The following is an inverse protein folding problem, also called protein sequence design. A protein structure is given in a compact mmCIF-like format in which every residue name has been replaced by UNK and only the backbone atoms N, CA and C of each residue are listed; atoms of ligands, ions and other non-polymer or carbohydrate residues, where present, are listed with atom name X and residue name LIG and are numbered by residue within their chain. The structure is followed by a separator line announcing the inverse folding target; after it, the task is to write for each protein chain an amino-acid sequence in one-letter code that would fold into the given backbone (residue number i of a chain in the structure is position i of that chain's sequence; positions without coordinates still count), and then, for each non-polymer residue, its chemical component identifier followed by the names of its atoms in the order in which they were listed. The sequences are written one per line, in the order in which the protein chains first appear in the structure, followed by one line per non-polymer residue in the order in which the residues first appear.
data_IF_145262266466
#
_entry.id   IF_145262266466
#
_cell.length_a   1.000
_cell.length_b   1.000
_cell.length_c   1.000
_cell.angle_alpha   90.00
_cell.angle_beta   90.00
_cell.angle_gamma   90.00
#
_symmetry.space_group_name_H-M   'P 1'
#
loop_
_entity.id
_entity.type
_entity.pdbx_description
1 polymer ?
#
# COMPACT_ATOMS: atom_id res chain seq x y z
N UNK A 1 6.39 15.30 35.64
CA UNK A 1 7.29 14.27 34.92
C UNK A 1 7.29 15.70 33.11
N UNK A 2 8.28 16.15 32.38
CA UNK A 2 8.33 16.91 31.73
C UNK A 2 7.45 16.76 30.17
N UNK A 3 7.35 17.58 29.46
CA UNK A 3 6.41 17.34 28.34
C UNK A 3 7.97 16.62 27.17
N UNK A 4 9.00 16.84 27.42
CA UNK A 4 10.12 16.50 26.66
C UNK A 4 10.21 15.21 26.88
N UNK A 5 10.17 14.72 28.37
CA UNK A 5 10.83 13.12 28.77
C UNK A 5 9.69 12.05 28.46
N UNK A 6 8.08 13.07 27.98
CA UNK A 6 7.29 12.16 27.90
C UNK A 6 7.18 11.49 26.41
N UNK A 7 7.48 12.64 25.58
CA UNK A 7 7.60 12.52 23.97
C UNK A 7 9.15 11.70 23.78
N UNK A 8 10.02 11.98 24.30
CA UNK A 8 11.42 10.96 23.96
C UNK A 8 10.87 9.55 24.64
N UNK A 9 10.22 8.96 25.83
CA UNK A 9 9.99 7.74 26.08
C UNK A 9 8.58 7.13 25.24
N UNK A 10 7.81 7.87 24.62
CA UNK A 10 6.75 7.90 23.57
C UNK A 10 7.67 6.89 22.01
N UNK A 11 8.52 8.19 21.75
CA UNK A 11 9.43 7.89 20.57
C UNK A 11 10.32 6.99 20.87
N UNK A 12 11.43 6.27 21.65
CA UNK A 12 11.98 5.12 21.80
C UNK A 12 11.23 3.92 21.81
N UNK A 13 10.35 3.75 22.32
CA UNK A 13 9.15 3.03 22.68
C UNK A 13 8.50 2.78 21.45
N UNK A 14 8.35 3.91 20.60
CA UNK A 14 7.58 3.61 19.32
C UNK A 14 9.00 3.08 18.09
N UNK A 15 10.06 3.14 18.50
CA UNK A 15 11.41 2.99 17.39
C UNK A 15 11.24 1.64 17.56
N UNK A 16 11.51 0.66 19.06
CA UNK A 16 11.54 -0.36 19.48
C UNK A 16 10.47 -1.38 18.69
N UNK A 17 9.58 -0.62 18.34
CA UNK A 17 8.50 -1.63 17.32
C UNK A 17 9.16 -1.76 16.18
N UNK A 18 9.22 -0.93 15.69
CA UNK A 18 9.74 -0.53 14.47
C UNK A 18 10.98 -1.75 14.24
N UNK A 19 11.42 -1.64 14.60
CA UNK A 19 12.71 -2.40 14.81
C UNK A 19 12.43 -3.90 14.24
N UNK A 20 11.29 -4.27 15.14
CA UNK A 20 10.70 -5.71 15.29
C UNK A 20 9.72 -6.08 14.13
N UNK A 21 9.95 -5.22 13.04
CA UNK A 21 8.94 -4.93 11.79
C UNK A 21 9.16 -5.54 10.75
N UNK A 22 9.44 -6.27 9.47
CA UNK A 22 9.78 -6.77 8.93
C UNK A 22 8.92 -6.04 7.53
N UNK A 23 8.46 -5.23 8.00
CA UNK A 23 7.55 -4.43 6.92
C UNK A 23 8.31 -3.50 6.16
N UNK A 24 9.03 -3.10 6.76
CA UNK A 24 10.14 -1.86 6.77
C UNK A 24 11.25 -2.14 4.99
N UNK A 25 11.09 -3.46 5.76
CA UNK A 25 12.16 -4.18 4.00
C UNK A 25 11.24 -4.38 3.25
N UNK A 26 10.21 -4.87 3.21
CA UNK A 26 8.82 -4.19 2.29
C UNK A 26 8.78 -2.90 1.56
N UNK A 27 8.82 -2.23 2.22
CA UNK A 27 8.59 -0.52 1.69
C UNK A 27 9.71 -0.52 1.18
N UNK A 28 10.89 -1.21 0.88
CA UNK A 28 11.89 -1.14 0.18
C UNK A 28 11.83 -1.69 -1.03
N UNK A 29 11.00 -2.50 -1.87
CA UNK A 29 10.51 -2.59 -2.72
C UNK A 29 9.93 -1.38 -3.56
N UNK A 30 9.49 -0.71 -2.79
CA UNK A 30 9.42 0.67 -3.97
C UNK A 30 10.60 1.38 -4.71
N UNK A 31 11.26 1.18 -4.41
CA UNK A 31 12.51 1.54 -4.90
C UNK A 31 13.29 1.17 -6.69
N UNK A 32 12.95 -0.63 -6.50
CA UNK A 32 12.74 -1.51 -8.38
C UNK A 32 11.34 -1.02 -8.71
N UNK A 33 10.36 -0.66 -7.89
CA UNK A 33 9.12 -0.19 -8.75
C UNK A 33 9.30 1.02 -9.48
N UNK A 34 10.16 2.17 -8.82
CA UNK A 34 10.27 3.66 -9.01
C UNK A 34 11.38 3.41 -10.62
N UNK A 35 12.36 2.35 -10.51
CA UNK A 35 13.25 2.18 -11.45
C UNK A 35 12.57 1.57 -12.88
N UNK A 36 11.95 1.27 -12.82
CA UNK A 36 10.72 0.74 -14.11
C UNK A 36 10.07 1.96 -14.63
N UNK A 37 10.04 3.26 -13.95
CA UNK A 37 9.32 4.39 -14.55
C UNK A 37 10.63 5.36 -14.94
N UNK A 38 11.90 4.95 -14.70
CA UNK A 38 12.71 5.39 -15.42
C UNK A 38 13.35 4.82 -16.70
N UNK A 39 13.33 3.20 -17.31
CA UNK A 39 13.67 2.65 -18.09
C UNK A 39 12.45 2.50 -19.22
N UNK A 40 12.89 2.68 -20.25
CA UNK A 40 11.98 2.11 -21.66
C UNK A 40 12.20 0.72 -21.60
N UNK A 41 11.47 -0.70 -20.78
CA UNK A 41 11.41 -2.15 -21.39
C UNK A 41 10.63 -1.95 -22.67
N UNK A 42 10.81 -1.79 -23.70
CA UNK A 42 10.51 -2.37 -24.87
C UNK A 42 9.13 -1.81 -25.23
N UNK A 43 8.99 -0.88 -25.40
CA UNK A 43 7.74 0.20 -26.10
C UNK A 43 6.74 0.31 -25.26
N UNK A 44 6.46 -0.45 -24.50
CA UNK A 44 5.49 -1.05 -23.36
C UNK A 44 5.72 -0.88 -21.48
N UNK A 45 6.28 0.56 -21.59
CA UNK A 45 6.78 1.23 -19.81
C UNK A 45 5.71 1.76 -19.67
N UNK A 46 5.62 1.97 -18.28
CA UNK A 46 4.92 3.27 -17.51
C UNK A 46 5.96 4.19 -17.54
N UNK A 47 5.53 5.23 -17.66
CA UNK A 47 6.49 6.38 -18.28
C UNK A 47 5.94 7.80 -17.72
N UNK A 48 6.70 8.96 -17.34
CA UNK A 48 5.91 10.09 -16.87
C UNK A 48 6.44 11.15 -18.02
N UNK A 49 5.65 10.96 -19.08
CA UNK A 49 5.45 11.70 -20.06
C UNK A 49 5.29 13.04 -19.67
N UNK A 50 5.88 14.07 -20.51
CA UNK A 50 5.56 15.96 -20.51
C UNK A 50 4.58 15.93 -21.85
N UNK A 51 3.90 16.45 -22.21
CA UNK A 51 3.43 16.98 -23.48
C UNK A 51 3.40 15.79 -24.33
N UNK A 52 3.53 14.39 -24.12
CA UNK A 52 3.46 13.03 -24.93
C UNK A 52 4.98 12.88 -25.26
N UNK A 53 6.38 13.46 -24.29
CA UNK A 53 7.43 13.52 -24.94
C UNK A 53 8.18 12.89 -23.52
N UNK A 54 9.41 12.14 -23.76
CA UNK A 54 9.72 11.91 -22.59
C UNK A 54 10.76 13.09 -22.32
N UNK A 55 11.04 13.43 -21.01
CA UNK A 55 11.73 14.50 -20.67
C UNK A 55 13.49 14.20 -20.67
N UNK A 56 14.66 14.90 -21.03
CA UNK A 56 15.71 14.44 -20.57
C UNK A 56 15.97 14.12 -19.60
N UNK A 57 17.00 12.98 -19.62
CA UNK A 57 17.21 12.44 -18.09
C UNK A 57 18.46 13.43 -17.55
N UNK A 58 17.88 14.31 -16.33
CA UNK A 58 19.23 14.90 -15.89
C UNK A 58 19.25 14.28 -14.00
N UNK A 59 20.22 14.71 -13.73
CA UNK A 59 20.08 14.42 -12.26
C UNK A 59 19.10 15.34 -11.38
N UNK A 60 18.52 16.10 -11.00
CA UNK A 60 17.54 16.65 -11.25
C UNK A 60 15.86 16.01 -11.46
N UNK A 61 15.72 15.86 -12.49
CA UNK A 61 14.67 15.24 -12.80
C UNK A 61 14.43 14.37 -12.45
N UNK A 62 15.74 13.04 -12.11
CA UNK A 62 15.76 11.65 -11.39
C UNK A 62 15.33 12.14 -10.19
N UNK A 63 15.50 12.96 -9.33
CA UNK A 63 15.33 13.44 -8.03
C UNK A 63 13.61 13.59 -8.03
N UNK A 64 13.16 14.05 -8.51
CA UNK A 64 11.60 14.33 -9.04
C UNK A 64 10.66 13.01 -9.20
N UNK A 65 11.43 12.56 -10.00
CA UNK A 65 10.56 11.28 -10.60
C UNK A 65 10.65 10.50 -9.78
N UNK A 66 11.97 10.04 -9.02
CA UNK A 66 11.69 9.45 -7.03
C UNK A 66 10.88 9.81 -6.16
N UNK A 67 10.68 11.33 -6.49
CA UNK A 67 9.88 12.09 -5.35
C UNK A 67 8.42 11.70 -6.37
N UNK A 68 8.04 11.63 -6.96
CA UNK A 68 6.60 11.17 -7.91
C UNK A 68 6.43 9.76 -7.17
N UNK A 69 7.49 8.73 -7.74
CA UNK A 69 7.18 7.24 -7.33
C UNK A 69 6.90 7.49 -6.09
N UNK A 70 7.52 7.98 -4.83
CA UNK A 70 7.05 8.18 -3.11
C UNK A 70 5.97 8.50 -3.20
N UNK A 71 5.39 9.75 -3.85
CA UNK A 71 3.75 10.70 -3.15
C UNK A 71 3.18 9.71 -3.96
N UNK A 72 3.02 9.00 -4.94
CA UNK A 72 2.01 8.40 -5.46
C UNK A 72 1.97 6.83 -5.00
N UNK A 73 2.95 6.14 -4.79
CA UNK A 73 3.08 4.80 -4.52
C UNK A 73 2.99 4.61 -3.29
N UNK A 74 4.18 5.16 -2.54
CA UNK A 74 4.52 4.82 -0.86
C UNK A 74 4.33 5.90 -0.16
N UNK A 75 3.42 6.87 -0.31
CA UNK A 75 1.75 7.19 0.65
C UNK A 75 0.96 5.80 1.30
N UNK A 76 0.45 5.75 -0.22
CA UNK A 76 -1.18 5.09 0.16
C UNK A 76 -0.29 3.21 0.98
N UNK A 77 0.96 3.03 0.31
CA UNK A 77 1.71 2.21 0.78
C UNK A 77 2.42 2.07 2.52
N UNK A 78 2.62 3.49 2.98
CA UNK A 78 3.21 3.81 3.99
C UNK A 78 2.04 4.13 5.12
N UNK A 79 0.88 4.65 4.75
CA UNK A 79 0.00 4.76 5.37
C UNK A 79 -0.56 3.32 6.16
N UNK A 80 -0.88 1.97 5.36
CA UNK A 80 -0.92 0.77 5.30
C UNK A 80 0.26 0.44 6.66
N UNK A 81 1.35 0.33 6.35
CA UNK A 81 1.92 0.09 6.97
C UNK A 81 2.32 0.59 8.54
N UNK A 82 2.58 2.07 8.44
CA UNK A 82 2.11 2.34 10.11
C UNK A 82 0.94 1.82 10.72
N UNK A 83 -0.37 1.83 10.16
CA UNK A 83 -1.60 2.29 10.55
C UNK A 83 -1.48 0.20 11.14
N UNK A 84 -1.02 -0.82 10.19
CA UNK A 84 -1.06 -1.96 10.24
C UNK A 84 0.12 -2.47 11.46
N UNK A 85 1.25 -2.33 11.52
CA UNK A 85 2.21 -2.41 12.59
C UNK A 85 2.13 -1.59 13.74
N UNK A 86 1.84 -0.19 13.77
CA UNK A 86 1.37 0.32 15.57
C UNK A 86 0.38 -0.34 16.11
N UNK A 87 -0.45 -1.00 15.38
CA UNK A 87 -2.04 -1.47 15.92
C UNK A 87 -1.67 -2.94 16.36
N UNK A 88 -0.83 -4.10 15.65
CA UNK A 88 -1.27 -5.23 16.06
C UNK A 88 -0.55 -5.52 16.95
N UNK A 89 0.24 -4.98 17.81
CA UNK A 89 0.74 -5.45 19.34
C UNK A 89 0.62 -4.13 20.39
N UNK A 90 -0.21 -3.35 20.57
CA UNK A 90 -0.09 -2.27 21.19
C UNK A 90 -1.09 -2.93 22.28
N UNK A 91 -0.45 -2.92 23.75
CA UNK A 91 -0.90 -2.73 25.46
C UNK A 91 -1.73 -0.74 24.51
N UNK A 92 -2.20 -0.39 24.08
CA UNK A 92 -2.88 0.69 24.39
C UNK A 92 -3.14 1.01 25.46
N UNK A 93 -3.60 0.21 26.38
CA UNK A 93 -4.03 0.41 27.48
C UNK A 93 -2.83 0.42 28.57
N UNK A 94 -1.61 0.20 28.22
CA UNK A 94 -0.85 1.04 28.83
C UNK A 94 -0.32 2.66 28.95
N UNK A 95 -0.16 3.18 27.63
CA UNK A 95 0.16 4.66 27.00
C UNK A 95 -1.11 5.15 27.83
N UNK A 96 -2.24 4.71 27.18
CA UNK A 96 -3.42 5.36 27.64
C UNK A 96 -3.52 5.56 29.03
N UNK A 97 -3.38 4.47 30.14
CA UNK A 97 -3.58 5.04 31.57
C UNK A 97 -2.76 5.76 32.36
N UNK A 98 -1.72 5.73 31.50
CA UNK A 98 -0.44 6.60 32.39
C UNK A 98 -1.27 7.87 32.11
N UNK A 99 -1.26 8.73 33.36
CA UNK A 99 -1.80 10.08 33.12
C UNK A 99 -0.38 11.32 32.92
N UNK A 100 -0.35 10.97 31.45
CA UNK A 100 0.58 12.11 30.33
C UNK A 100 0.04 12.58 29.65
N UNK A 101 0.21 14.22 29.38
CA UNK A 101 -0.05 14.33 27.75
C UNK A 101 -0.56 13.79 27.14
N UNK A 102 -1.74 14.13 26.42
CA UNK A 102 -1.65 12.89 25.19
C UNK A 102 -0.91 14.16 24.04
N UNK A 103 -0.83 15.16 23.85
CA UNK A 103 0.03 16.02 23.08
C UNK A 103 1.25 15.36 23.06
N UNK A 104 1.98 15.24 24.31
CA UNK A 104 3.73 14.93 24.18
C UNK A 104 3.48 13.34 23.95
N UNK A 105 2.40 12.50 24.15
CA UNK A 105 2.79 11.08 23.70
C UNK A 105 2.32 11.06 22.24
N UNK A 106 1.38 11.89 21.83
CA UNK A 106 1.04 12.11 20.15
C UNK A 106 2.54 12.73 19.32
N UNK A 107 3.26 13.37 19.94
CA UNK A 107 4.55 14.02 19.19
C UNK A 107 5.80 13.05 19.73
N UNK A 108 5.82 12.28 20.40
CA UNK A 108 6.88 11.22 20.48
C UNK A 108 6.23 10.13 19.47
N UNK A 109 5.02 9.85 19.44
CA UNK A 109 4.85 8.29 18.37
C UNK A 109 5.00 9.67 16.99
N UNK A 110 4.35 10.39 16.49
CA UNK A 110 4.80 10.95 15.36
C UNK A 110 6.23 11.75 14.70
N UNK A 111 7.18 12.05 15.81
CA UNK A 111 8.78 11.28 15.81
C UNK A 111 9.15 10.23 15.35
N UNK A 112 8.61 9.12 15.80
CA UNK A 112 9.05 8.15 15.85
C UNK A 112 8.62 7.36 13.86
N UNK A 113 7.20 8.03 13.94
CA UNK A 113 6.73 7.62 12.29
C UNK A 113 7.83 8.25 11.32
N UNK A 114 8.51 9.66 11.64
CA UNK A 114 8.75 10.68 10.69
C UNK A 114 10.62 10.37 10.83
N UNK A 115 10.52 9.34 11.19
CA UNK A 115 12.37 8.85 11.72
C UNK A 115 11.79 7.79 10.86
N UNK A 116 11.29 6.62 10.94
CA UNK A 116 11.19 5.33 9.92
C UNK A 116 10.46 5.86 8.19
N UNK A 117 9.80 7.07 8.32
CA UNK A 117 9.47 7.07 6.99
C UNK A 117 10.69 7.86 6.08
N UNK A 118 11.47 8.84 6.83
CA UNK A 118 12.74 9.43 6.34
C UNK A 118 13.87 8.71 6.55
N UNK A 119 13.99 7.55 7.41
CA UNK A 119 15.30 6.71 7.05
C UNK A 119 14.65 5.92 5.64
N UNK A 120 13.32 5.64 5.69
CA UNK A 120 13.29 5.14 4.51
C UNK A 120 13.77 6.05 2.71
N UNK A 121 13.06 7.42 3.11
CA UNK A 121 13.34 8.15 2.09
C UNK A 121 15.32 8.05 1.66
N UNK A 122 15.98 8.21 2.73
CA UNK A 122 17.41 8.18 2.61
C UNK A 122 17.79 6.71 2.12
N UNK A 123 17.03 5.68 2.28
CA UNK A 123 17.57 4.50 1.48
C UNK A 123 17.21 4.93 -0.02
N UNK A 124 16.12 5.37 -0.12
CA UNK A 124 15.25 5.80 -1.34
C UNK A 124 16.49 6.79 -1.93
N UNK A 125 17.02 7.68 -1.38
CA UNK A 125 18.25 8.43 -1.75
C UNK A 125 19.46 7.82 -2.35
N UNK A 126 19.88 6.80 -1.59
CA UNK A 126 20.78 5.96 -1.97
C UNK A 126 20.79 5.08 -3.17
N UNK A 127 19.50 4.31 -3.37
CA UNK A 127 19.05 3.57 -4.62
C UNK A 127 19.13 4.67 -5.73
N UNK A 128 18.74 6.10 -5.49
CA UNK A 128 18.71 7.37 -6.56
C UNK A 128 19.98 7.56 -6.83
N UNK A 129 21.15 7.55 -6.46
CA UNK A 129 22.25 7.83 -6.39
C UNK A 129 22.97 6.56 -7.25
N UNK A 130 22.84 5.14 -6.52
CA UNK A 130 22.78 4.14 -7.76
C UNK A 130 22.09 4.33 -9.32
N UNK A 131 21.30 5.03 -9.40
CA UNK A 131 20.45 4.46 -10.36
C UNK A 131 21.26 5.89 -11.49
N UNK A 132 21.44 6.97 -10.95
CA UNK A 132 21.86 7.92 -11.14
C UNK A 132 23.25 7.69 -12.41
N UNK A 133 24.04 7.05 -11.09
CA UNK A 133 25.10 5.68 -11.38
C UNK A 133 25.34 5.39 -12.90
N UNK A 134 24.32 4.67 -12.90
CA UNK A 134 23.81 3.63 -13.61
C UNK A 134 23.45 4.44 -15.68
N UNK A 135 22.63 5.41 -15.28
CA UNK A 135 21.65 6.02 -16.39
C UNK A 135 22.65 7.19 -17.03
N UNK A 136 23.41 7.79 -15.82
CA UNK A 136 23.59 8.92 -16.67
C UNK A 136 24.83 9.44 -16.95
N UNK A 137 25.44 10.04 -17.93
CA UNK A 137 26.60 10.05 -18.35
C UNK A 137 27.64 10.78 -16.97
N UNK A 138 29.11 10.27 -16.78
CA UNK A 138 29.30 10.62 -15.85
C UNK A 138 29.73 11.77 -15.30
N UNK A 139 29.71 13.00 -16.50
CA UNK A 139 29.73 14.71 -16.49
C UNK A 139 28.60 15.30 -16.41
N UNK A 140 27.27 14.31 -16.36
CA UNK A 140 26.00 15.23 -15.61
C UNK A 140 25.57 14.60 -14.24
N UNK A 141 26.22 14.20 -14.20
CA UNK A 141 26.09 13.06 -12.09
C UNK A 141 26.43 14.37 -11.50
N UNK A 142 25.02 14.47 -10.47
CA UNK A 142 24.98 15.61 -9.36
C UNK A 142 24.20 14.75 -8.33
N UNK A 143 24.95 14.10 -7.63
CA UNK A 143 24.50 13.61 -6.32
C UNK A 143 23.91 14.31 -5.57
N UNK A 144 23.83 15.86 -5.52
CA UNK A 144 23.01 16.80 -4.50
C UNK A 144 21.52 17.12 -4.99
N UNK A 145 21.65 17.41 -6.41
CA UNK A 145 20.48 17.50 -6.93
C UNK A 145 19.52 16.84 -7.07
N UNK A 146 20.15 15.45 -7.11
CA UNK A 146 19.68 14.22 -6.82
C UNK A 146 18.47 13.97 -5.55
N UNK A 147 19.19 14.19 -4.33
CA UNK A 147 19.00 14.43 -3.14
C UNK A 147 18.04 16.02 -2.72
N UNK A 148 18.58 16.66 -3.44
CA UNK A 148 17.21 18.19 -3.00
C UNK A 148 16.63 17.69 -3.36
N UNK A 149 16.45 17.51 -5.06
CA UNK A 149 14.83 17.42 -5.31
C UNK A 149 13.69 16.45 -4.72
N UNK A 150 14.61 15.43 -4.79
CA UNK A 150 14.25 14.30 -4.08
C UNK A 150 13.34 14.63 -2.46
N UNK A 151 13.84 15.20 -1.69
CA UNK A 151 13.57 15.44 -0.71
C UNK A 151 13.10 16.49 -0.27
N UNK A 152 13.14 17.54 -0.90
CA UNK A 152 12.36 18.84 -0.93
C UNK A 152 10.61 18.45 -1.46
N UNK A 153 11.00 17.51 -2.26
CA UNK A 153 9.34 16.87 -3.14
C UNK A 153 8.61 15.65 -1.96
N UNK A 154 9.47 14.99 -1.59
CA UNK A 154 8.88 13.93 -0.93
C UNK A 154 8.84 13.85 0.66
N UNK A 155 9.47 14.33 0.90
CA UNK A 155 10.09 14.42 2.31
C UNK A 155 8.50 15.58 3.03
N UNK A 156 7.98 16.67 3.12
CA UNK A 156 6.71 17.19 3.40
C UNK A 156 5.77 16.35 3.77
N UNK A 157 5.60 15.58 2.18
CA UNK A 157 4.17 14.76 1.91
C UNK A 157 4.56 13.70 3.01
N UNK A 158 5.53 12.59 3.22
CA UNK A 158 6.05 11.38 4.37
C UNK A 158 5.69 12.16 5.59
N UNK A 159 5.81 13.57 6.11
CA UNK A 159 5.99 14.09 7.48
C UNK A 159 4.43 14.25 7.63
N UNK A 160 3.77 14.92 6.68
CA UNK A 160 2.32 15.09 6.37
C UNK A 160 2.02 14.00 6.86
N UNK A 161 2.15 12.26 6.16
CA UNK A 161 1.55 11.22 6.20
C UNK A 161 1.47 10.98 7.86
N UNK A 162 2.83 10.92 8.25
CA UNK A 162 2.60 10.59 9.50
C UNK A 162 2.08 11.62 10.43
N UNK A 163 2.11 12.90 10.27
CA UNK A 163 0.52 13.55 11.51
C UNK A 163 -0.64 12.71 10.67
N UNK A 164 -1.07 12.87 9.92
CA UNK A 164 -2.67 12.22 9.58
C UNK A 164 -2.64 11.01 9.91
N UNK A 165 -1.54 9.94 10.39
CA UNK A 165 -1.79 8.61 10.87
C UNK A 165 -2.19 9.13 12.55
N UNK A 166 -1.70 9.99 12.84
CA UNK A 166 -1.69 10.58 14.52
C UNK A 166 -3.39 10.58 14.62
N UNK A 167 -3.62 11.56 13.42
CA UNK A 167 -4.74 12.72 13.54
C UNK A 167 -5.75 11.31 13.16
N UNK A 168 -5.81 10.33 12.53
CA UNK A 168 -7.33 9.19 12.50
C UNK A 168 -6.86 8.46 13.57
N UNK A 169 -5.53 8.05 14.46
CA UNK A 169 -5.24 7.19 15.45
C UNK A 169 -5.67 8.35 16.59
N UNK A 170 -6.62 9.54 16.41
CA UNK A 170 -7.46 10.28 17.38
C UNK A 170 -8.85 9.97 18.27
N UNK A 171 -9.41 9.56 16.78
CA UNK A 171 -11.05 9.45 17.30
C UNK A 171 -11.27 7.79 16.67
N UNK A 172 -12.19 7.74 17.81
CA UNK A 172 -12.54 5.77 17.25
C UNK A 172 -13.46 5.71 15.65
N UNK A 173 -13.98 6.59 15.12
CA UNK A 173 -14.32 6.85 13.53
C UNK A 173 -13.18 6.55 13.06
N UNK A 174 -12.37 7.29 13.22
CA UNK A 174 -11.19 7.02 11.76
C UNK A 174 -10.48 6.21 12.38
N UNK A 175 -10.12 5.33 13.66
CA UNK A 175 -9.69 4.66 13.88
C UNK A 175 -9.85 2.90 12.92
N UNK A 176 -11.43 3.10 12.40
CA UNK A 176 -12.02 2.11 11.51
C UNK A 176 -11.52 2.04 10.74
N UNK A 177 -12.21 1.39 9.60
CA UNK A 177 -11.92 0.88 8.38
C UNK A 177 -12.63 2.36 7.45
N UNK A 178 -13.40 3.30 8.02
CA UNK A 178 -13.74 4.67 7.96
C UNK A 178 -11.99 5.77 7.14
N UNK A 179 -11.34 5.80 8.46
CA UNK A 179 -10.53 6.22 8.47
C UNK A 179 -9.78 5.67 6.98
N UNK A 180 -9.52 4.49 6.64
CA UNK A 180 -8.55 4.05 5.48
C UNK A 180 -9.41 4.46 4.02
N UNK A 181 -10.70 4.59 4.22
CA UNK A 181 -11.27 4.94 2.70
C UNK A 181 -10.87 6.71 3.03
N UNK A 182 -11.36 7.26 4.11
CA UNK A 182 -11.27 8.71 4.16
C UNK A 182 -9.63 9.40 3.67
N UNK A 183 -8.63 8.33 4.46
CA UNK A 183 -7.47 8.59 3.84
C UNK A 183 -6.96 8.42 2.46
N UNK A 184 -7.65 7.39 1.84
CA UNK A 184 -7.56 6.89 0.22
C UNK A 184 -8.28 8.16 -0.63
N UNK A 185 -9.33 8.75 -0.03
CA UNK A 185 -9.90 9.47 -0.74
C UNK A 185 -8.95 11.12 -0.61
N UNK A 186 -8.54 11.39 0.60
CA UNK A 186 -7.10 12.39 0.95
C UNK A 186 -6.00 12.38 -0.26
N UNK A 187 -5.37 11.14 -0.39
CA UNK A 187 -4.44 10.48 -1.35
C UNK A 187 -5.00 10.76 -2.89
N UNK A 188 -6.03 10.27 -3.22
CA UNK A 188 -6.45 10.63 -4.33
C UNK A 188 -6.61 12.26 -4.88
N UNK A 189 -7.20 12.86 -3.69
CA UNK A 189 -7.57 14.01 -3.71
C UNK A 189 -6.25 14.73 -4.11
N UNK A 190 -5.34 14.87 -3.45
CA UNK A 190 -3.69 14.93 -3.45
C UNK A 190 -2.77 15.28 -4.71
N UNK A 191 -3.39 13.96 -5.01
CA UNK A 191 -2.88 13.85 -6.84
C UNK A 191 -3.67 13.97 -7.65
N UNK A 192 -4.94 14.53 -7.55
CA UNK A 192 -5.92 15.13 -8.49
C UNK A 192 -5.86 16.50 -8.50
N UNK A 193 -5.76 17.44 -7.27
CA UNK A 193 -5.95 19.03 -7.13
C UNK A 193 -5.07 19.52 -7.74
N UNK A 194 -3.39 18.73 -7.77
CA UNK A 194 -2.76 19.81 -8.37
C UNK A 194 -2.69 19.61 -9.71
N UNK A 195 -3.02 18.74 -10.44
CA UNK A 195 -3.19 18.76 -12.24
C UNK A 195 -4.49 19.42 -11.99
N UNK A 196 -5.91 19.76 -11.66
CA UNK A 196 -7.18 21.02 -11.73
C UNK A 196 -5.81 22.49 -11.57
N UNK A 197 -4.91 22.46 -10.99
CA UNK A 197 -4.48 23.94 -10.47
C UNK A 197 -3.40 24.45 -11.04
N UNK A 198 -3.14 23.45 -12.84
CA UNK A 198 -2.69 23.27 -14.14
C UNK A 198 -2.26 24.76 -14.48
N UNK A 199 -1.15 25.49 -14.59
CA UNK A 199 -1.28 26.68 -15.61
C UNK A 199 -1.48 27.94 -14.26
N UNK A 200 -1.59 27.70 -13.56
CA UNK A 200 -1.34 29.04 -12.75
C UNK A 200 -0.16 28.92 -12.29
N UNK A 201 -0.25 30.62 -12.43
CA UNK A 201 1.21 31.46 -11.75
C UNK A 201 2.33 30.72 -10.50
N UNK A 202 3.07 30.45 -10.39
CA UNK A 202 3.86 29.94 -9.34
C UNK A 202 4.05 30.83 -8.21
N UNK A 203 3.34 30.35 -7.43
CA UNK A 203 2.70 30.84 -5.72
C UNK A 203 2.89 30.78 -4.47
N UNK A 204 2.90 31.07 -3.40
CA UNK A 204 3.11 29.91 -2.16
C UNK A 204 1.33 29.30 -2.36
N UNK A 205 0.29 30.66 -2.64
CA UNK A 205 -0.75 29.76 -2.76
C UNK A 205 -1.14 28.55 -3.54
N UNK A 206 -0.71 28.46 -5.11
CA UNK A 206 -0.80 27.72 -6.05
C UNK A 206 0.27 26.06 -5.39
N UNK A 207 1.15 26.68 -4.71
CA UNK A 207 2.23 25.49 -4.14
C UNK A 207 1.72 24.95 -3.15
N UNK A 208 0.77 25.54 -2.74
CA UNK A 208 -0.08 24.86 -1.27
C UNK A 208 -1.11 23.85 -1.68
N UNK A 209 -1.65 23.80 -3.04
CA UNK A 209 -2.72 22.71 -3.57
C UNK A 209 -1.83 21.52 -3.89
N UNK A 210 -0.35 21.58 -4.21
CA UNK A 210 0.58 20.96 -4.59
C UNK A 210 1.10 20.23 -3.23
N UNK A 211 0.05 19.07 -2.07
CA UNK A 211 0.61 18.51 -1.29
C UNK A 211 1.52 17.49 -2.18
N UNK A 212 1.43 16.92 -3.07
CA UNK A 212 2.84 15.50 -3.51
C UNK A 212 4.12 16.54 -4.11
N UNK A 213 3.64 17.91 -4.54
CA UNK A 213 4.80 18.72 -4.52
C UNK A 213 5.61 18.57 -5.75
N UNK A 214 5.08 17.48 -6.68
CA UNK A 214 5.75 17.22 -7.94
C UNK A 214 5.19 17.95 -8.72
N UNK A 215 4.07 18.63 -8.82
CA UNK A 215 3.77 19.23 -10.13
C UNK A 215 4.24 20.86 -10.80
N UNK A 216 4.82 21.61 -9.94
CA UNK A 216 5.09 22.92 -9.76
C UNK A 216 6.69 23.03 -10.46
N UNK A 217 7.42 21.78 -10.20
CA UNK A 217 8.91 21.63 -10.47
C UNK A 217 8.63 21.14 -12.33
N UNK A 218 7.48 20.57 -12.49
CA UNK A 218 7.70 20.05 -13.69
C UNK A 218 6.73 20.88 -14.42
N UNK A 219 6.28 21.83 -14.16
CA UNK A 219 5.44 22.81 -14.98
C UNK A 219 6.19 23.66 -15.05
N UNK A 220 6.86 24.61 -14.16
CA UNK A 220 7.56 25.87 -13.84
C UNK A 220 8.83 25.29 -15.00
N UNK A 221 8.98 24.42 -14.54
CA UNK A 221 10.60 24.04 -15.54
C UNK A 221 10.37 23.40 -16.83
N UNK A 222 8.96 23.58 -18.07
CA UNK A 222 8.88 23.35 -18.80
C UNK A 222 8.88 24.64 -19.78
N UNK A 223 9.85 24.11 -21.17
CA UNK A 223 9.79 25.00 -21.91
C UNK A 223 8.50 25.65 -22.70
N UNK A 224 7.97 27.04 -22.64
CA UNK A 224 6.98 27.49 -23.82
C UNK A 224 6.14 28.19 -22.07
N UNK A 225 5.36 29.03 -22.66
CA UNK A 225 4.14 30.20 -21.83
C UNK A 225 3.05 28.59 -21.87
N UNK A 226 3.44 28.23 -20.28
CA UNK A 226 2.01 27.63 -19.32
C UNK A 226 0.48 27.46 -19.19
N UNK A 227 0.28 27.56 -20.36
CA UNK A 227 -1.07 27.37 -20.96
C UNK A 227 -1.66 26.55 -20.45
N UNK A 228 -0.51 25.09 -21.33
CA UNK A 228 -1.48 23.91 -21.54
C UNK A 228 -0.50 22.69 -21.34
N UNK A 229 0.28 22.44 -20.72
CA UNK A 229 1.15 21.27 -20.20
C UNK A 229 0.49 20.12 -19.42
N UNK A 230 0.03 19.17 -19.92
CA UNK A 230 -0.08 17.74 -19.78
C UNK A 230 0.67 16.93 -19.06
N UNK A 231 0.78 16.89 -17.99
CA UNK A 231 1.77 15.82 -17.20
C UNK A 231 0.86 14.53 -16.98
N UNK A 232 1.16 13.41 -17.94
CA UNK A 232 1.30 12.28 -17.97
C UNK A 232 1.88 11.00 -17.31
N UNK A 233 1.31 10.22 -16.20
CA UNK A 233 2.23 9.42 -15.64
C UNK A 233 1.35 7.81 -16.29
N UNK A 234 2.18 7.00 -16.90
CA UNK A 234 1.31 5.74 -17.25
C UNK A 234 1.85 5.14 -18.25
N UNK A 235 0.68 4.49 -18.56
CA UNK A 235 1.09 3.46 -20.26
C UNK A 235 0.42 4.45 -21.50
N UNK A 236 1.30 5.20 -21.23
CA UNK A 236 1.05 6.23 -22.45
C UNK A 236 1.76 6.08 -23.45
N UNK A 237 1.30 5.90 -25.25
CA UNK A 237 2.17 6.25 -26.30
C UNK A 237 3.47 7.92 -25.94
N UNK A 238 4.14 7.50 -26.17
CA UNK A 238 4.94 8.78 -26.28
C UNK A 238 5.93 8.49 -27.53
N UNK A 239 5.83 10.11 -27.57
CA UNK A 239 5.93 10.69 -29.13
C UNK A 239 7.65 10.52 -29.48
N UNK A 240 7.83 10.77 -30.45
CA UNK A 240 9.63 10.88 -30.53
C UNK A 240 10.03 11.98 -30.15
N UNK A 241 10.85 12.01 -29.06
CA UNK A 241 11.72 13.00 -28.72
C UNK A 241 12.15 13.49 -27.47
N UNK A 242 13.11 14.29 -27.10
CA UNK A 242 13.06 14.26 -25.28
C UNK A 242 12.96 15.91 -25.20
N UNK A 243 11.84 16.17 -23.96
CA UNK A 243 11.82 17.76 -23.76
C UNK A 243 13.07 17.61 -22.77
N UNK A 244 13.75 19.28 -22.88
CA UNK A 244 14.47 19.63 -21.58
C UNK A 244 13.85 20.31 -20.58
N UNK A 245 13.78 19.77 -19.66
CA UNK A 245 13.18 20.55 -17.91
C UNK A 245 14.47 21.04 -17.18
N UNK A 246 14.25 22.94 -17.29
CA UNK A 246 14.80 23.32 -16.16
C UNK A 246 13.98 22.94 -14.86
N UNK A 247 14.20 21.51 -14.37
CA UNK A 247 13.38 21.27 -13.19
C UNK A 247 14.38 22.07 -12.24
N UNK A 248 15.45 22.58 -11.79
CA UNK A 248 15.90 23.50 -10.59
C UNK A 248 15.55 24.88 -10.42
N UNK A 249 14.82 25.40 -11.61
CA UNK A 249 14.23 26.78 -11.94
C UNK A 249 13.09 26.29 -11.07
N UNK A 250 12.06 25.19 -11.87
CA UNK A 250 10.80 24.42 -10.93
C UNK A 250 10.89 24.59 -9.32
N UNK A 251 11.89 23.69 -8.83
CA UNK A 251 12.34 23.71 -7.36
C UNK A 251 12.51 24.83 -6.87
N UNK A 252 13.44 26.35 -7.38
CA UNK A 252 13.42 27.41 -7.02
C UNK A 252 12.42 28.58 -7.21
N UNK A 253 11.31 27.54 -7.75
CA UNK A 253 10.12 28.99 -8.24
C UNK A 253 9.51 29.69 -7.02
N UNK A 254 8.70 30.79 -6.88
CA UNK A 254 8.37 31.38 -6.17
C UNK A 254 7.56 30.73 -5.18
N UNK A 255 7.54 30.59 -3.63
CA UNK A 255 6.85 29.91 -3.36
C UNK A 255 6.65 28.80 -2.81
N UNK A 256 7.78 27.95 -3.76
CA UNK A 256 7.67 26.60 -3.41
C UNK A 256 8.44 26.30 -2.43
N UNK A 257 9.73 26.56 -2.11
CA UNK A 257 10.21 25.83 -0.74
C UNK A 257 9.59 26.36 0.51
N UNK A 258 9.07 27.61 0.49
CA UNK A 258 8.07 28.13 1.30
C UNK A 258 6.52 27.03 2.01
N UNK A 259 5.88 26.71 0.37
CA UNK A 259 4.73 26.36 0.74
C UNK A 259 5.54 24.73 1.38
N UNK A 260 6.70 23.99 0.84
CA UNK A 260 7.52 22.43 1.63
C UNK A 260 7.28 22.94 3.02
N UNK A 261 8.24 24.00 3.57
CA UNK A 261 8.22 24.24 4.84
C UNK A 261 7.12 24.53 5.96
N UNK A 262 5.65 24.91 5.06
CA UNK A 262 4.52 25.33 5.81
C UNK A 262 4.23 24.23 6.01
N UNK A 263 4.21 23.08 5.05
CA UNK A 263 3.22 22.11 4.93
C UNK A 263 3.69 20.95 6.15
N UNK A 264 5.42 20.98 7.00
CA UNK A 264 5.96 20.70 7.99
C UNK A 264 5.09 21.21 9.16
N UNK A 265 5.22 22.55 9.31
CA UNK A 265 4.32 23.47 10.34
C UNK A 265 3.33 22.72 9.87
N UNK A 266 2.26 22.84 9.58
CA UNK A 266 1.13 22.10 9.15
C UNK A 266 1.14 20.75 10.40
N UNK A 267 1.77 19.98 9.19
CA UNK A 267 2.02 18.71 10.41
C UNK A 267 1.86 18.96 11.85
N UNK A 268 2.71 19.62 12.13
CA UNK A 268 3.05 19.39 13.32
C UNK A 268 1.94 19.61 14.19
N UNK A 269 1.12 21.09 13.66
CA UNK A 269 -0.34 21.42 14.36
C UNK A 269 -0.80 20.43 14.05
N UNK A 270 -0.93 19.55 13.44
CA UNK A 270 -2.35 18.18 13.20
C UNK A 270 -2.05 17.57 13.90
N UNK A 271 -0.88 17.37 14.62
CA UNK A 271 -0.24 16.42 15.70
C UNK A 271 -0.79 17.06 17.01
N UNK A 272 -0.72 18.57 17.25
CA UNK A 272 -1.08 18.67 18.26
C UNK A 272 -2.57 18.67 18.83
N UNK A 273 -3.29 18.82 17.76
CA UNK A 273 -4.48 19.30 17.43
C UNK A 273 -5.25 17.06 17.26
N UNK A 274 -4.98 16.52 17.12
CA UNK A 274 -4.47 15.06 17.07
C UNK A 274 -4.90 14.47 19.03
N UNK A 275 -3.52 15.64 19.72
CA UNK A 275 -3.35 15.13 20.88
C UNK A 275 -4.69 15.67 21.56
N UNK A 276 -5.20 16.77 21.35
CA UNK A 276 -6.19 17.96 21.97
C UNK A 276 -7.51 16.89 21.99
N UNK A 277 -7.61 16.40 20.37
CA UNK A 277 -8.47 15.50 20.81
C UNK A 277 -8.82 14.14 20.85
N UNK A 278 -8.07 13.79 21.10
CA UNK A 278 -7.62 12.29 21.17
C UNK A 278 -8.52 11.49 22.36
N UNK A 279 -9.54 10.54 21.59
CA UNK A 279 -9.97 9.73 23.10
C UNK A 279 -9.65 8.53 23.38
N UNK A 280 -9.66 8.18 24.06
CA UNK A 280 -8.96 6.81 24.59
C UNK A 280 -9.54 5.39 24.20
N UNK A 281 -8.72 4.45 24.04
CA UNK A 281 -9.48 3.61 23.31
C UNK A 281 -10.00 2.70 24.28
N UNK A 282 -11.44 2.28 24.03
CA UNK A 282 -12.60 1.99 24.54
C UNK A 282 -12.75 0.48 24.08
N UNK A 283 -12.84 -0.72 24.26
CA UNK A 283 -13.42 -1.82 24.34
C UNK A 283 -14.85 -1.39 23.89
N UNK A 284 -15.13 -1.37 22.65
CA UNK A 284 -16.48 -0.89 21.67
C UNK A 284 -17.37 -2.80 22.64
N UNK A 285 -18.06 -2.10 23.48
CA UNK A 285 -19.37 -3.19 23.06
C UNK A 285 -19.68 -3.03 21.58
N UNK A 286 -19.77 -4.37 20.97
CA UNK A 286 -20.14 -4.25 19.52
C UNK A 286 -21.83 -3.53 18.91
N UNK A 287 -21.05 -1.95 18.54
CA UNK A 287 -22.55 -1.61 18.37
C UNK A 287 -23.50 -2.09 16.71
N UNK A 288 -24.82 -1.89 17.13
CA UNK A 288 -25.29 -3.56 16.59
C UNK A 288 -25.84 -3.01 15.15
N UNK A 289 -25.44 -1.65 14.78
CA UNK A 289 -25.14 -1.59 13.08
C UNK A 289 -23.75 -1.85 12.38
N UNK A 290 -22.73 -2.30 13.25
CA UNK A 290 -21.97 -2.31 12.70
C UNK A 290 -21.89 -4.14 12.57
N UNK A 291 -22.83 -4.54 12.91
CA UNK A 291 -23.28 -6.38 13.08
C UNK A 291 -23.71 -6.12 11.33
N UNK A 292 -24.59 -5.64 10.84
CA UNK A 292 -25.03 -6.11 9.67
C UNK A 292 -24.04 -6.23 8.86
N UNK A 293 -23.43 -5.06 8.24
CA UNK A 293 -22.55 -5.51 7.57
C UNK A 293 -21.16 -6.42 7.63
N UNK A 294 -20.89 -6.34 9.25
CA UNK A 294 -20.20 -7.52 9.86
C UNK A 294 -21.03 -8.43 9.69
N UNK A 295 -21.69 -8.79 9.54
CA UNK A 295 -22.17 -10.06 9.45
C UNK A 295 -22.35 -10.95 7.78
N UNK A 296 -22.22 -9.74 7.39
CA UNK A 296 -22.15 -10.46 5.66
C UNK A 296 -20.65 -10.70 5.66
N UNK A 297 -19.85 -9.39 6.02
CA UNK A 297 -18.82 -9.98 6.04
C UNK A 297 -17.48 -11.35 6.88
N UNK A 298 -18.33 -11.81 8.04
CA UNK A 298 -17.84 -12.62 8.87
C UNK A 298 -18.36 -14.05 7.96
N UNK A 299 -17.77 -15.26 8.15
CA UNK A 299 -18.27 -16.35 8.20
C UNK A 299 -19.65 -16.82 9.28
N UNK A 300 -20.66 -17.32 8.95
CA UNK A 300 -21.16 -17.58 10.50
C UNK A 300 -21.07 -17.83 11.51
N UNK A 301 -21.78 -17.37 13.06
CA UNK A 301 -21.03 -18.03 13.96
C UNK A 301 -21.19 -19.55 13.58
N UNK A 302 -20.21 -19.88 14.80
CA UNK A 302 -19.58 -21.31 14.55
C UNK A 302 -21.34 -22.01 15.34
N UNK A 303 -21.81 -23.33 14.66
CA UNK A 303 -22.99 -23.90 15.00
C UNK A 303 -22.74 -24.06 16.54
N UNK A 304 -23.39 -24.07 17.70
CA UNK A 304 -23.81 -24.41 18.98
C UNK A 304 -22.83 -25.26 19.28
N UNK A 305 -21.94 -25.84 20.32
CA UNK A 305 -21.53 -26.95 20.87
C UNK A 305 -22.52 -27.93 21.20
N UNK A 306 -22.81 -28.99 20.42
CA UNK A 306 -23.88 -30.01 20.94
C UNK A 306 -23.26 -30.61 21.93
N UNK A 307 -23.64 -31.08 23.20
CA UNK A 307 -23.15 -32.01 23.69
C UNK A 307 -23.20 -33.31 23.75
N UNK A 308 -24.37 -33.60 23.35
CA UNK A 308 -24.76 -34.75 22.56
C UNK A 308 -24.49 -35.03 20.89
N UNK A 309 -23.57 -34.58 20.51
CA UNK A 309 -23.02 -34.64 19.22
C UNK A 309 -23.04 -36.19 19.01
N UNK A 310 -23.43 -36.60 18.06
CA UNK A 310 -22.41 -37.65 17.76
C UNK A 310 -21.08 -37.69 16.94
N UNK A 311 -20.16 -38.50 17.80
CA UNK A 311 -18.89 -38.87 17.49
C UNK A 311 -18.87 -38.50 15.62
N UNK A 312 -17.92 -37.65 15.04
CA UNK A 312 -17.68 -37.28 13.94
C UNK A 312 -17.48 -38.37 12.89
N UNK A 313 -18.04 -38.54 11.51
CA UNK A 313 -17.83 -39.24 10.78
C UNK A 313 -16.08 -39.27 10.30
N UNK A 314 -16.00 -40.45 10.24
CA UNK A 314 -14.69 -40.84 9.89
C UNK A 314 -14.49 -40.18 8.54
N UNK A 315 -13.32 -39.16 8.34
CA UNK A 315 -13.46 -38.34 7.22
C UNK A 315 -12.86 -39.63 5.63
N UNK A 316 -13.28 -39.40 4.74
CA UNK A 316 -13.65 -40.66 4.01
C UNK A 316 -11.82 -40.02 2.89
N UNK A 317 -11.69 -39.21 3.28
CA UNK A 317 -10.02 -38.57 2.73
C UNK A 317 -9.84 -37.51 3.49
N UNK A 318 -8.51 -37.52 4.39
CA UNK A 318 -8.00 -36.40 5.00
C UNK A 318 -7.93 -35.09 4.46
N UNK A 319 -6.80 -35.82 3.19
CA UNK A 319 -6.30 -34.75 2.35
C UNK A 319 -7.36 -34.18 1.67
N UNK A 320 -8.24 -34.66 1.08
CA UNK A 320 -9.24 -34.09 0.12
C UNK A 320 -9.89 -32.74 0.94
N UNK A 321 -10.34 -33.48 2.24
CA UNK A 321 -11.24 -32.64 3.44
C UNK A 321 -10.57 -31.18 3.49
N UNK A 322 -9.06 -31.61 3.94
CA UNK A 322 -8.28 -30.47 3.73
C UNK A 322 -8.06 -29.46 2.82
N UNK A 323 -8.25 -29.45 1.78
CA UNK A 323 -8.66 -28.64 0.47
C UNK A 323 -9.52 -28.33 0.66
N UNK A 324 -11.16 -29.13 0.58
CA UNK A 324 -11.98 -28.23 0.90
C UNK A 324 -12.26 -27.14 2.06
N UNK A 325 -12.17 -27.70 3.28
CA UNK A 325 -11.65 -26.55 3.91
C UNK A 325 -10.96 -25.45 3.72
N UNK A 326 -9.95 -25.50 3.47
CA UNK A 326 -8.87 -24.53 2.90
C UNK A 326 -9.79 -23.57 1.77
N UNK A 327 -10.31 -24.17 1.10
CA UNK A 327 -11.24 -23.51 0.10
C UNK A 327 -12.19 -22.45 0.95
N UNK A 328 -13.46 -23.20 1.44
CA UNK A 328 -13.86 -22.83 2.25
C UNK A 328 -13.24 -21.84 3.38
N UNK A 329 -13.02 -21.44 3.71
CA UNK A 329 -11.91 -20.80 4.45
C UNK A 329 -11.55 -19.05 3.72
N UNK A 330 -10.72 -19.84 2.71
CA UNK A 330 -10.12 -18.34 2.04
C UNK A 330 -11.68 -17.83 1.67
N UNK A 331 -12.85 -18.52 1.03
CA UNK A 331 -13.69 -17.86 0.60
C UNK A 331 -14.62 -17.56 1.16
N UNK A 332 -14.47 -17.40 2.49
CA UNK A 332 -15.15 -16.98 3.72
C UNK A 332 -16.09 -15.73 3.84
N UNK A 333 -17.11 -15.53 3.44
CA UNK A 333 -17.60 -14.64 3.72
C UNK A 333 -19.30 -14.52 2.48
N UNK A 334 -19.68 -13.59 2.84
CA UNK A 334 -20.62 -13.36 1.91
C UNK A 334 -20.69 -12.41 0.62
N UNK A 335 -20.03 -11.03 0.57
CA UNK A 335 -19.59 -10.38 0.10
C UNK A 335 -18.42 -10.74 -1.06
N UNK A 336 -17.81 -11.64 -0.27
CA UNK A 336 -16.65 -12.69 -1.13
C UNK A 336 -17.33 -13.22 -2.54
N UNK A 337 -18.45 -14.32 -1.98
CA UNK A 337 -19.00 -14.64 -2.62
C UNK A 337 -19.42 -14.26 -3.82
N UNK A 338 -20.30 -12.96 -3.36
CA UNK A 338 -21.27 -12.21 -4.31
C UNK A 338 -20.01 -11.56 -5.42
N UNK A 339 -19.03 -10.99 -4.65
CA UNK A 339 -18.09 -10.57 -5.64
C UNK A 339 -17.71 -11.66 -6.75
N UNK A 340 -17.06 -12.65 -5.90
CA UNK A 340 -16.70 -13.77 -6.71
C UNK A 340 -17.92 -14.10 -7.71
N UNK A 341 -18.73 -14.70 -7.72
CA UNK A 341 -20.01 -14.52 -8.62
C UNK A 341 -20.43 -13.67 -9.71
N UNK A 342 -20.24 -12.16 -9.36
CA UNK A 342 -20.06 -10.89 -10.28
C UNK A 342 -18.92 -11.15 -11.07
N UNK A 343 -17.79 -11.07 -10.77
CA UNK A 343 -16.61 -11.54 -11.09
C UNK A 343 -16.61 -12.94 -12.82
N UNK A 344 -17.17 -14.38 -11.70
CA UNK A 344 -17.54 -15.16 -12.75
C UNK A 344 -18.59 -15.24 -14.02
N UNK A 345 -19.32 -14.04 -13.74
CA UNK A 345 -20.56 -13.75 -14.66
C UNK A 345 -19.79 -12.86 -15.47
N UNK A 346 -19.18 -11.95 -15.15
CA UNK A 346 -18.62 -10.82 -15.89
C UNK A 346 -17.42 -12.01 -17.35
N UNK A 347 -16.78 -12.67 -16.55
CA UNK A 347 -15.61 -13.27 -17.69
C UNK A 347 -16.36 -14.69 -18.34
N UNK A 348 -17.56 -14.43 -18.59
CA UNK A 348 -18.56 -14.76 -19.58
C UNK A 348 -18.67 -13.71 -20.74
N UNK A 349 -18.72 -12.42 -20.06
CA UNK A 349 -18.72 -11.07 -21.23
C UNK A 349 -17.25 -11.25 -21.71
N UNK A 350 -16.23 -10.99 -21.02
CA UNK A 350 -14.96 -10.30 -21.20
C UNK A 350 -13.72 -11.34 -21.38
N UNK A 351 -12.86 -10.76 -21.81
CA UNK A 351 -11.52 -11.69 -22.25
C UNK A 351 -10.99 -11.97 -20.85
N UNK A 352 -10.98 -13.30 -20.35
CA UNK A 352 -10.37 -13.32 -18.82
C UNK A 352 -9.00 -12.86 -18.73
N UNK A 353 -8.09 -12.80 -19.73
CA UNK A 353 -6.42 -12.60 -19.86
C UNK A 353 -6.70 -11.24 -19.48
N UNK A 354 -6.96 -10.20 -19.76
CA UNK A 354 -7.26 -8.77 -19.91
C UNK A 354 -8.26 -8.31 -18.33
N UNK A 355 -9.07 -8.92 -18.20
CA UNK A 355 -9.96 -8.08 -17.19
C UNK A 355 -10.46 -8.76 -16.44
N UNK A 356 -10.45 -10.41 -16.56
CA UNK A 356 -11.36 -11.54 -15.39
C UNK A 356 -10.32 -11.75 -14.71
N UNK A 357 -9.29 -12.19 -15.24
CA UNK A 357 -8.15 -12.92 -14.17
C UNK A 357 -7.47 -11.71 -13.35
N UNK A 358 -7.29 -10.21 -13.79
CA UNK A 358 -6.59 -9.81 -12.72
C UNK A 358 -8.19 -9.15 -11.86
N UNK A 359 -8.75 -8.98 -11.98
CA UNK A 359 -10.11 -8.70 -10.75
C UNK A 359 -10.38 -10.08 -10.44
N UNK A 360 -10.09 -11.30 -10.37
CA UNK A 360 -10.38 -12.75 -9.74
C UNK A 360 -8.50 -12.42 -9.22
N UNK A 361 -7.88 -12.30 -9.23
CA UNK A 361 -6.19 -12.11 -8.50
C UNK A 361 -6.81 -10.96 -7.25
N UNK A 362 -7.24 -9.96 -7.37
CA UNK A 362 -7.55 -8.97 -6.83
C UNK A 362 -8.56 -9.24 -5.72
N UNK A 363 -9.49 -10.30 -5.85
CA UNK A 363 -10.34 -10.64 -4.88
C UNK A 363 -9.89 -11.72 -3.95
N UNK A 364 -9.05 -12.53 -4.45
CA UNK A 364 -8.05 -13.62 -4.21
C UNK A 364 -6.97 -13.16 -3.51
N UNK A 365 -6.21 -11.76 -3.45
CA UNK A 365 -5.37 -11.19 -3.06
C UNK A 365 -5.60 -11.18 -1.57
N UNK A 366 -7.24 -10.62 -0.78
CA UNK A 366 -7.39 -10.52 0.29
C UNK A 366 -8.13 -11.49 0.94
N UNK A 367 -8.64 -12.61 0.17
CA UNK A 367 -8.92 -14.20 0.61
C UNK A 367 -7.92 -14.61 1.21
N UNK A 368 -6.74 -15.24 0.50
CA UNK A 368 -5.68 -15.72 0.48
C UNK A 368 -4.48 -15.02 1.95
N UNK A 369 -4.44 -14.06 1.62
CA UNK A 369 -3.84 -13.18 2.40
C UNK A 369 -4.51 -13.12 4.06
N UNK A 370 -6.13 -12.64 3.95
CA UNK A 370 -6.28 -12.84 5.73
C UNK A 370 -6.17 -14.50 5.71
N UNK A 371 -6.42 -15.01 5.67
CA UNK A 371 -6.16 -16.57 5.76
C UNK A 371 -4.88 -17.15 5.88
N UNK A 372 -4.22 -16.99 5.34
CA UNK A 372 -2.76 -16.85 5.34
C UNK A 372 -2.05 -16.72 6.67
N UNK A 373 -2.52 -15.56 6.78
CA UNK A 373 -2.35 -14.41 8.05
C UNK A 373 -3.07 -14.47 9.41
N UNK A 374 -3.80 -15.61 9.11
CA UNK A 374 -4.66 -16.26 10.34
C UNK A 374 -3.87 -17.61 10.69
N UNK A 375 -3.65 -18.64 9.72
CA UNK A 375 -2.86 -20.08 9.36
C UNK A 375 -1.51 -19.94 10.35
N UNK A 376 -0.83 -18.70 9.63
CA UNK A 376 0.92 -18.29 10.06
C UNK A 376 1.07 -17.36 11.27
N UNK A 377 0.60 -17.28 12.19
CA UNK A 377 0.47 -16.01 13.08
C UNK A 377 1.08 -16.90 14.23
N UNK A 378 2.84 -16.31 14.26
CA UNK A 378 3.77 -16.55 15.33
C UNK A 378 2.87 -17.34 16.65
N UNK A 379 1.67 -16.90 17.32
CA UNK A 379 1.39 -17.32 18.51
C UNK A 379 0.14 -18.23 18.23
N UNK A 380 -0.26 -18.80 16.89
CA UNK A 380 -1.27 -19.96 16.74
C UNK A 380 -0.14 -21.14 16.23
N UNK A 381 0.93 -21.22 15.60
CA UNK A 381 1.68 -21.97 15.18
C UNK A 381 2.16 -23.21 16.05
N UNK A 382 1.91 -22.81 17.83
CA UNK A 382 2.33 -23.40 18.52
C UNK A 382 1.19 -24.79 18.83
N UNK A 383 -0.07 -24.35 18.15
CA UNK A 383 -1.50 -24.82 18.29
C UNK A 383 -1.40 -26.30 16.63
N UNK A 384 -0.57 -25.67 16.13
CA UNK A 384 -0.44 -26.95 15.33
C UNK A 384 0.45 -27.73 15.09
N UNK A 385 1.22 -27.70 16.41
CA UNK A 385 1.75 -29.06 17.15
C UNK A 385 0.91 -30.54 17.36
N UNK A 386 -0.15 -30.24 17.52
CA UNK A 386 -1.06 -30.87 17.88
C UNK A 386 -1.69 -30.93 16.60
N UNK A 387 -2.03 -30.77 15.32
CA UNK A 387 -2.94 -30.66 14.59
C UNK A 387 -2.82 -31.91 13.71
N UNK A 388 -3.74 -32.58 13.40
CA UNK A 388 -3.47 -34.09 12.28
C UNK A 388 -2.96 -33.98 11.11
N UNK A 389 -2.27 -33.02 10.58
CA UNK A 389 -1.35 -33.00 9.74
C UNK A 389 -0.27 -31.69 9.41
N UNK A 390 0.76 -32.06 9.15
CA UNK A 390 1.93 -31.81 9.34
C UNK A 390 1.60 -29.90 8.18
N UNK A 391 2.62 -28.95 8.92
CA UNK A 391 2.24 -27.71 8.26
C UNK A 391 2.66 -27.65 6.71
N UNK A 392 3.47 -28.39 6.11
CA UNK A 392 3.33 -28.46 4.68
C UNK A 392 2.70 -29.03 3.86
N UNK A 393 1.72 -29.76 4.07
CA UNK A 393 0.32 -30.46 4.10
C UNK A 393 -0.35 -29.47 3.93
N UNK A 394 -0.66 -28.35 5.09
CA UNK A 394 -1.34 -27.66 5.34
C UNK A 394 -1.44 -26.30 3.96
N UNK A 395 0.15 -26.33 3.67
CA UNK A 395 0.61 -24.86 2.51
C UNK A 395 0.48 -25.70 1.53
N UNK A 396 0.38 -27.28 1.04
CA UNK A 396 0.01 -27.61 0.01
C UNK A 396 -1.29 -27.08 -0.32
N UNK A 397 -2.39 -28.08 0.59
CA UNK A 397 -3.18 -27.99 0.00
C UNK A 397 -4.27 -26.30 -0.07
N UNK A 398 -3.50 -25.38 1.09
CA UNK A 398 -3.84 -24.27 0.60
C UNK A 398 -3.52 -23.40 -0.74
N UNK A 399 -2.76 -24.01 -1.42
CA UNK A 399 -2.28 -23.33 -2.43
C UNK A 399 -3.11 -24.09 -3.31
N UNK A 400 -3.21 -25.39 -3.49
CA UNK A 400 -4.73 -26.47 -4.31
C UNK A 400 -5.86 -25.60 -4.11
N UNK A 401 -6.44 -25.22 -3.07
CA UNK A 401 -7.73 -24.14 -2.77
C UNK A 401 -7.24 -23.21 -3.37
N UNK A 402 -6.30 -22.35 -3.33
CA UNK A 402 -5.82 -21.01 -4.02
C UNK A 402 -6.52 -21.58 -5.76
N UNK A 403 -5.60 -22.22 -6.40
CA UNK A 403 -6.03 -22.74 -7.71
C UNK A 403 -7.10 -22.80 -7.83
N UNK A 404 -7.69 -23.85 -7.05
CA UNK A 404 -9.24 -24.53 -7.24
C UNK A 404 -10.41 -23.20 -7.48
N UNK A 405 -9.96 -22.20 -6.46
CA UNK A 405 -11.17 -20.95 -6.75
C UNK A 405 -10.60 -20.11 -8.02
N UNK A 406 -9.62 -19.91 -8.67
CA UNK A 406 -9.37 -19.09 -9.78
C UNK A 406 -10.03 -20.38 -11.19
N UNK A 407 -9.51 -21.18 -10.88
CA UNK A 407 -10.35 -22.13 -11.81
C UNK A 407 -11.79 -21.98 -11.81
N UNK A 408 -12.53 -22.18 -10.78
CA UNK A 408 -13.68 -21.75 -10.30
C UNK A 408 -14.52 -20.75 -11.10
N UNK A 409 -13.64 -19.39 -10.83
CA UNK A 409 -13.86 -17.91 -11.44
C UNK A 409 -13.87 -18.30 -12.75
N UNK A 410 -13.00 -18.61 -13.49
CA UNK A 410 -12.71 -19.13 -14.90
C UNK A 410 -13.70 -20.25 -15.87
N UNK A 411 -14.16 -20.82 -15.31
CA UNK A 411 -15.54 -21.42 -15.66
C UNK A 411 -16.55 -21.16 -17.00
N UNK A 412 -17.02 -19.77 -16.37
CA UNK A 412 -17.50 -19.25 -17.73
C UNK A 412 -16.77 -18.89 -18.93
N UNK A 413 -15.96 -18.10 -18.76
CA UNK A 413 -14.99 -17.78 -19.76
C UNK A 413 -14.81 -19.48 -20.48
N UNK A 414 -14.11 -20.46 -20.17
CA UNK A 414 -14.40 -21.90 -20.31
C UNK A 414 -15.21 -22.44 -21.25
N UNK A 415 -15.97 -22.25 -21.08
CA UNK A 415 -17.78 -22.24 -21.17
C UNK A 415 -17.87 -22.06 -22.70
N UNK A 416 -17.54 -20.57 -22.66
CA UNK A 416 -17.54 -19.63 -24.01
C UNK A 416 -16.26 -20.15 -24.76
N UNK A 417 -14.99 -20.73 -24.82
CA UNK A 417 -13.98 -20.73 -25.33
C UNK A 417 -13.06 -21.82 -24.96
N UNK A 418 -13.19 -23.16 -24.69
CA UNK A 418 -12.95 -24.30 -24.02
C UNK A 418 -11.14 -24.08 -24.71
N UNK A 419 -10.08 -23.33 -24.01
CA UNK A 419 -8.76 -23.02 -23.92
C UNK A 419 -7.98 -23.52 -22.86
N UNK A 420 -6.80 -23.96 -23.22
CA UNK A 420 -6.02 -25.05 -22.32
C UNK A 420 -5.26 -23.59 -22.00
N UNK A 421 -5.29 -22.69 -22.66
CA UNK A 421 -3.97 -21.15 -22.11
C UNK A 421 -5.05 -20.57 -21.15
N UNK A 422 -6.59 -20.51 -21.03
CA UNK A 422 -7.29 -19.89 -20.13
C UNK A 422 -7.46 -20.82 -19.00
N UNK A 423 -7.12 -22.34 -19.15
CA UNK A 423 -7.17 -22.87 -17.46
C UNK A 423 -5.69 -22.86 -16.99
N UNK A 424 -4.97 -23.13 -17.97
CA UNK A 424 -3.06 -22.60 -17.05
C UNK A 424 -3.03 -21.89 -16.89
N UNK A 425 -3.90 -20.75 -17.17
CA UNK A 425 -3.42 -19.13 -16.48
C UNK A 425 -4.30 -19.21 -15.43
N UNK A 426 -5.31 -19.56 -15.34
CA UNK A 426 -6.50 -19.67 -14.18
C UNK A 426 -5.25 -20.11 -12.84
N UNK A 427 -5.13 -21.91 -13.51
CA UNK A 427 -4.60 -22.49 -12.28
C UNK A 427 -2.75 -21.95 -11.94
N UNK A 428 -2.54 -21.17 -12.62
CA UNK A 428 -1.55 -20.68 -12.50
C UNK A 428 -1.07 -19.28 -11.53
N UNK A 429 -2.37 -18.29 -12.07
CA UNK A 429 -2.25 -17.62 -11.34
C UNK A 429 -2.54 -17.97 -9.61
N UNK A 430 -3.59 -18.62 -9.48
CA UNK A 430 -4.10 -19.10 -8.34
C UNK A 430 -3.12 -19.77 -7.41
N UNK A 431 -2.08 -20.46 -8.07
CA UNK A 431 -1.35 -21.05 -7.06
C UNK A 431 -0.07 -20.12 -7.03
N UNK A 432 0.49 -19.64 -8.25
CA UNK A 432 1.13 -18.70 -7.54
C UNK A 432 0.95 -17.58 -6.39
N UNK A 433 -0.40 -17.02 -6.68
CA UNK A 433 -0.77 -16.13 -5.63
C UNK A 433 -0.81 -16.83 -4.32
N UNK A 434 -1.33 -17.85 -3.97
CA UNK A 434 -1.33 -18.57 -2.44
C UNK A 434 0.17 -19.39 -2.12
N UNK A 435 1.01 -19.37 -2.76
CA UNK A 435 2.52 -19.95 -2.64
C UNK A 435 3.32 -18.81 -2.33
N UNK A 436 2.83 -18.03 -2.93
CA UNK A 436 3.34 -15.90 -2.30
C UNK A 436 2.79 -15.85 -1.04
N UNK A 437 1.26 -15.96 -0.70
CA UNK A 437 0.38 -15.66 0.16
C UNK A 437 0.95 -16.44 1.72
N UNK A 438 1.43 -17.60 1.19
CA UNK A 438 1.39 -18.43 2.12
C UNK A 438 3.52 -18.21 2.86
N UNK A 439 4.22 -18.04 1.84
CA UNK A 439 5.52 -18.05 1.98
C UNK A 439 5.80 -16.84 2.94
N UNK A 440 5.01 -15.34 2.22
CA UNK A 440 5.36 -14.21 3.02
C UNK A 440 4.33 -14.36 4.30
N UNK A 441 3.37 -14.51 4.63
CA UNK A 441 2.98 -15.88 6.15
C UNK A 441 3.75 -16.05 6.46
N UNK A 442 4.44 -17.18 6.56
CA UNK A 442 5.14 -17.36 7.40
C UNK A 442 6.19 -17.08 7.22
N UNK A 443 7.15 -16.28 6.78
CA UNK A 443 8.41 -15.45 7.28
C UNK A 443 7.65 -14.12 8.16
N UNK A 444 6.98 -13.40 7.84
CA UNK A 444 6.00 -12.40 8.67
C UNK A 444 5.52 -12.32 9.56
N UNK A 445 5.21 -13.76 9.67
CA UNK A 445 3.71 -14.17 10.79
C UNK A 445 2.35 -13.06 10.55
N UNK A 446 2.28 -12.89 9.52
CA UNK A 446 1.10 -12.15 9.16
C UNK A 446 0.87 -11.95 7.84
N UNK A 447 -0.74 -11.41 7.97
CA UNK A 447 -1.28 -11.69 6.47
C UNK A 447 -1.02 -10.10 5.68
N UNK A 448 -0.02 -9.23 6.62
CA UNK A 448 0.07 -7.62 5.86
C UNK A 448 1.20 -8.08 4.83
N UNK A 449 2.18 -8.19 4.70
CA UNK A 449 3.25 -8.32 3.88
C UNK A 449 3.17 -9.06 2.88
N UNK A 450 2.18 -10.27 2.71
CA UNK A 450 1.58 -11.03 1.91
C UNK A 450 0.81 -10.23 0.75
N UNK A 451 0.03 -9.50 1.28
CA UNK A 451 -0.84 -8.52 1.03
C UNK A 451 -0.29 -7.64 0.34
N UNK A 452 0.81 -6.57 0.77
CA UNK A 452 1.45 -5.80 -0.11
C UNK A 452 2.44 -6.50 -0.93
N UNK A 453 3.07 -7.18 -1.11
CA UNK A 453 3.66 -8.27 -1.76
C UNK A 453 2.76 -8.28 -3.20
N UNK A 454 1.46 -9.19 -3.50
CA UNK A 454 0.44 -9.58 -3.85
C UNK A 454 0.13 -8.08 -4.75
N UNK A 455 -0.47 -6.89 -4.08
CA UNK A 455 -0.83 -6.02 -4.35
C UNK A 455 0.08 -5.65 -5.43
N UNK A 456 1.22 -5.37 -5.48
CA UNK A 456 2.66 -4.74 -6.09
C UNK A 456 2.43 -5.25 -7.37
N UNK A 457 2.50 -6.89 -7.22
CA UNK A 457 2.66 -7.75 -8.31
C UNK A 457 1.49 -7.70 -8.89
N UNK A 458 0.29 -7.92 -8.59
CA UNK A 458 -1.32 -7.54 -9.36
C UNK A 458 -1.05 -6.09 -9.85
N UNK A 459 -0.91 -4.94 -9.47
CA UNK A 459 -0.41 -4.07 -10.43
C UNK A 459 0.45 -4.21 -11.43
N UNK A 460 1.45 -4.80 -11.13
CA UNK A 460 2.92 -4.72 -12.44
C UNK A 460 2.18 -6.07 -13.26
N UNK A 461 1.11 -6.96 -13.18
CA UNK A 461 0.08 -7.97 -13.88
C UNK A 461 -0.61 -6.97 -14.72
N UNK A 462 -1.73 -6.57 -13.93
CA UNK A 462 -2.73 -5.53 -14.65
C UNK A 462 -1.80 -4.76 -15.50
N UNK A 463 -0.47 -3.92 -15.41
CA UNK A 463 -0.30 -2.98 -16.15
C UNK A 463 -0.08 -3.50 -17.62
N UNK A 464 0.34 -5.21 -17.82
CA UNK A 464 1.03 -5.42 -19.14
C UNK A 464 -0.41 -6.48 -19.86
N UNK A 465 -1.40 -6.66 -18.83
CA UNK A 465 -2.55 -7.57 -19.89
C UNK A 465 -3.52 -6.24 -20.61
N UNK A 466 -3.10 -5.03 -20.40
CA UNK A 466 -3.57 -4.17 -20.99
C UNK A 466 -2.89 -3.62 -22.40
#
# INVERSE_FOLDING_TARGET
MSALAISASSLSTSLARYRRSWGLWLLLLVAPIGARYMLRIDGGGVVIAIDGQLPEMTSAFLGVSLGIVVTTLLLPIGWLYLRSNTNRRQPWQVEETTAASRISIGLGRFAADCVVMLAMLAALTAAGWFLGWLILPWQGLNLSEITFALWLVAAPSLIGLCALRILFDARPLLRSGFGDFAYFVLWITSIAMPAAMAGKPASLGANMFDFAGFVTPLQYGAPGEAGDFAISIGGIQVEPGHVYLDVMAGLTSPGYIESRLLWIVIAVALVVVAGVIYQPHRAKRRAAGAAWLGAWLRPGAPPRAMINAPPARRALSGAFNLVVAEFRLIGAGRIFILLAAIIAIASYFVDFRSIASPAALLLLIFGLTAHAGRSEARHLLSLTRVAAFAPMQRRAAFVFAGSAWTTLLALPALSRTPSFEVMSYAVGTGAVAAAVAALFAAISGSGFAPRLVLLILWYGYSSYSG
#
